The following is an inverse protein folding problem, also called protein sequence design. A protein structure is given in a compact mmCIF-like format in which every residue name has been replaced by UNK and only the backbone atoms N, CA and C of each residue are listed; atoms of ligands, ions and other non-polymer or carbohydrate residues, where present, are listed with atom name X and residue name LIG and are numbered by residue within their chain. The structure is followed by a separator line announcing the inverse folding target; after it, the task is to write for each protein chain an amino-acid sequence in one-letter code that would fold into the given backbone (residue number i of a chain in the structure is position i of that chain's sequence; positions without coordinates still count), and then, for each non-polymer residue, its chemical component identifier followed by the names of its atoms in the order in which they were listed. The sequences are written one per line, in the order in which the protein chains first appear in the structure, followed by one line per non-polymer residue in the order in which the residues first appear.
data_IF_739094909419
#
_entry.id   IF_739094909419
#
_cell.length_a   1.000
_cell.length_b   1.000
_cell.length_c   1.000
_cell.angle_alpha   90.00
_cell.angle_beta   90.00
_cell.angle_gamma   90.00
#
_symmetry.space_group_name_H-M   'P 1'
#
loop_
_entity.id
_entity.type
_entity.pdbx_description
1 polymer ?
#
# COMPACT_ATOMS: atom_id res chain seq x y z
N UNK A 1 20.67 -5.47 8.97
CA UNK A 1 21.63 -5.08 7.10
C UNK A 1 20.65 -6.00 6.18
N UNK A 2 19.83 -5.34 5.54
CA UNK A 2 18.47 -6.02 4.79
C UNK A 2 19.19 -5.93 3.16
N UNK A 3 19.97 -6.86 3.38
CA UNK A 3 20.91 -7.71 2.18
C UNK A 3 19.90 -8.21 0.73
N UNK A 4 18.63 -7.38 0.74
CA UNK A 4 17.91 -7.96 -0.32
C UNK A 4 18.71 -7.17 -1.67
N UNK A 5 18.27 -7.51 -2.80
CA UNK A 5 19.15 -7.37 -3.87
C UNK A 5 18.78 -5.65 -4.49
N UNK A 6 19.11 -4.72 -4.38
CA UNK A 6 19.04 -3.39 -4.69
C UNK A 6 19.02 -3.74 -6.15
N UNK A 7 18.22 -3.49 -7.56
CA UNK A 7 18.24 -3.19 -8.70
C UNK A 7 19.82 -2.46 -8.60
N UNK A 8 20.77 -3.56 -9.43
CA UNK A 8 22.10 -3.10 -9.49
C UNK A 8 22.23 -2.25 -10.28
N UNK A 9 23.25 -1.39 -10.41
CA UNK A 9 23.37 -0.33 -11.46
C UNK A 9 23.73 -0.55 -12.69
N UNK A 10 22.99 0.61 -13.44
CA UNK A 10 22.74 -0.40 -14.69
C UNK A 10 21.39 -0.46 -14.72
N UNK A 11 20.44 -0.61 -13.86
CA UNK A 11 19.07 -0.76 -14.57
C UNK A 11 18.41 -0.28 -15.74
N UNK A 12 17.96 -1.15 -16.82
CA UNK A 12 17.84 -0.81 -18.42
C UNK A 12 16.95 0.44 -17.87
N UNK A 13 16.52 1.37 -19.21
CA UNK A 13 15.14 2.07 -19.50
C UNK A 13 14.18 0.80 -19.46
N UNK A 14 13.08 1.58 -18.79
CA UNK A 14 11.38 1.03 -18.85
C UNK A 14 11.21 0.65 -20.20
N UNK A 15 11.54 -0.82 -20.43
CA UNK A 15 11.49 -1.63 -21.57
C UNK A 15 10.25 -1.46 -22.45
N UNK A 16 10.13 -1.43 -23.17
CA UNK A 16 8.71 -1.58 -24.11
C UNK A 16 7.60 -2.67 -23.42
N UNK A 17 8.22 -4.01 -22.97
CA UNK A 17 7.61 -4.82 -22.57
C UNK A 17 7.48 -3.90 -20.30
N UNK A 18 8.16 -3.57 -20.22
CA UNK A 18 7.91 -2.84 -18.94
C UNK A 18 6.68 -1.65 -18.83
N UNK A 19 6.68 -1.23 -20.01
CA UNK A 19 6.05 0.31 -20.28
C UNK A 19 4.70 -0.24 -20.17
N UNK A 20 4.41 -1.40 -20.84
CA UNK A 20 3.04 -1.87 -21.58
C UNK A 20 2.30 -2.56 -20.41
N UNK A 21 3.46 -3.53 -19.51
CA UNK A 21 2.85 -4.27 -17.92
C UNK A 21 2.77 -2.30 -17.30
N UNK A 22 3.22 -1.66 -17.29
CA UNK A 22 2.41 -0.79 -16.47
C UNK A 22 1.36 -0.12 -16.79
N UNK A 23 1.50 0.20 -18.17
CA UNK A 23 -0.15 0.90 -18.92
C UNK A 23 -1.00 0.12 -18.78
N UNK A 24 -0.88 -1.13 -18.75
CA UNK A 24 -2.00 -2.25 -18.11
C UNK A 24 -2.50 -2.75 -16.72
N UNK A 25 -0.97 -2.41 -15.97
CA UNK A 25 -1.74 -2.53 -14.08
C UNK A 25 -1.71 -1.64 -13.52
N UNK A 26 -0.92 -0.77 -13.77
CA UNK A 26 -0.13 0.63 -12.89
C UNK A 26 0.85 -0.03 -12.27
N UNK A 27 1.27 -0.49 -12.56
CA UNK A 27 2.79 -1.67 -11.99
C UNK A 27 3.47 -2.74 -12.62
N UNK A 28 4.55 -2.72 -12.63
CA UNK A 28 4.96 -4.20 -13.62
C UNK A 28 5.20 -5.39 -12.51
N UNK A 29 3.99 -6.10 -12.47
CA UNK A 29 4.10 -7.68 -12.17
C UNK A 29 5.17 -8.17 -12.31
N UNK A 30 5.86 -8.21 -13.29
CA UNK A 30 7.14 -9.31 -13.33
C UNK A 30 8.07 -9.35 -12.62
N UNK A 31 8.64 -10.74 -11.96
CA UNK A 31 8.83 -10.50 -11.28
C UNK A 31 10.95 -11.36 -11.32
N UNK A 32 11.68 -10.63 -10.99
CA UNK A 32 12.98 -10.72 -11.67
C UNK A 32 13.56 -12.25 -11.37
N UNK A 33 14.26 -12.73 -13.02
CA UNK A 33 14.47 -14.21 -12.85
C UNK A 33 15.15 -14.71 -12.07
N UNK A 34 16.08 -14.17 -11.15
CA UNK A 34 17.00 -14.76 -10.12
C UNK A 34 16.45 -15.19 -8.79
N UNK A 35 15.58 -13.98 -9.12
CA UNK A 35 14.78 -13.52 -7.15
C UNK A 35 13.94 -14.64 -7.23
N UNK A 36 13.80 -14.71 -5.43
CA UNK A 36 12.74 -15.55 -4.47
C UNK A 36 11.81 -15.12 -4.65
N UNK A 37 10.43 -15.33 -5.25
CA UNK A 37 9.30 -14.96 -5.48
C UNK A 37 8.41 -14.12 -4.13
N UNK A 38 8.69 -15.49 -2.95
CA UNK A 38 8.40 -15.49 -1.86
C UNK A 38 9.55 -15.07 -0.69
N UNK A 39 10.43 -13.94 -1.35
CA UNK A 39 11.28 -13.37 -0.21
C UNK A 39 10.96 -12.35 0.47
N UNK A 40 9.65 -11.94 -0.06
CA UNK A 40 8.83 -11.17 0.99
C UNK A 40 8.21 -11.91 2.45
N UNK A 41 8.05 -12.92 2.38
CA UNK A 41 7.77 -13.94 3.23
C UNK A 41 9.20 -14.60 3.78
N UNK A 42 10.26 -14.09 3.28
CA UNK A 42 11.68 -14.88 4.08
C UNK A 42 11.80 -15.14 5.40
N UNK A 43 10.89 -14.61 6.13
CA UNK A 43 10.83 -15.36 7.88
C UNK A 43 10.17 -15.74 7.94
N UNK A 44 8.68 -16.52 7.12
CA UNK A 44 8.10 -17.63 6.95
C UNK A 44 8.55 -19.06 7.43
N UNK A 45 8.28 -19.87 8.20
CA UNK A 45 9.16 -20.88 8.54
C UNK A 45 7.95 -21.92 7.20
N UNK A 46 7.13 -21.79 6.80
CA UNK A 46 6.04 -22.45 6.24
C UNK A 46 5.42 -23.76 6.95
N UNK A 47 4.89 -23.71 8.04
CA UNK A 47 4.16 -24.97 8.28
C UNK A 47 2.94 -25.26 7.75
N UNK A 48 3.15 -26.39 7.37
CA UNK A 48 1.53 -26.74 6.91
C UNK A 48 0.21 -26.17 7.12
N UNK A 49 -0.51 -26.04 6.14
CA UNK A 49 -2.18 -25.50 6.69
C UNK A 49 -2.54 -26.47 7.32
N UNK A 50 -3.38 -26.12 9.13
CA UNK A 50 -4.12 -26.89 9.64
C UNK A 50 -5.39 -27.57 9.56
N UNK A 51 -5.65 -28.75 9.52
CA UNK A 51 -6.74 -29.35 9.37
C UNK A 51 -8.26 -28.84 10.06
N UNK A 52 -9.34 -28.50 8.59
CA UNK A 52 -10.77 -27.98 9.60
C UNK A 52 -11.12 -28.42 10.93
N UNK A 53 -10.91 -29.26 11.15
CA UNK A 53 -11.36 -30.34 12.19
C UNK A 53 -10.54 -30.43 13.43
N UNK A 54 -9.25 -29.91 13.38
CA UNK A 54 -8.30 -29.64 14.48
C UNK A 54 -8.01 -28.61 15.78
N UNK A 55 -8.83 -27.71 15.03
CA UNK A 55 -9.04 -26.43 15.36
C UNK A 55 -10.45 -25.67 15.84
N UNK A 56 -10.49 -24.96 17.05
CA UNK A 56 -11.58 -24.37 17.37
C UNK A 56 -11.40 -22.79 16.89
N UNK A 57 -12.68 -21.61 17.05
CA UNK A 57 -11.94 -20.56 16.59
C UNK A 57 -11.39 -19.62 17.90
N UNK A 58 -11.66 -20.52 19.02
CA UNK A 58 -11.41 -19.93 20.26
C UNK A 58 -10.27 -20.23 20.56
N UNK A 59 -9.39 -21.43 20.56
CA UNK A 59 -7.91 -21.33 20.19
C UNK A 59 -7.15 -20.71 19.08
N UNK A 60 -7.76 -20.65 17.92
CA UNK A 60 -6.79 -19.69 16.98
C UNK A 60 -7.13 -18.20 17.39
N UNK A 61 -8.42 -17.65 18.30
CA UNK A 61 -8.02 -15.96 18.89
C UNK A 61 -7.17 -16.19 19.52
N UNK A 62 -7.21 -16.87 20.66
CA UNK A 62 -5.83 -17.12 22.07
C UNK A 62 -4.47 -17.32 21.00
N UNK A 63 -4.09 -18.20 20.04
CA UNK A 63 -2.98 -18.19 19.60
C UNK A 63 -2.45 -16.83 18.53
N UNK A 64 -3.56 -16.33 17.97
CA UNK A 64 -3.57 -15.58 17.30
C UNK A 64 -2.94 -13.72 18.20
N UNK A 65 -3.58 -13.91 19.69
CA UNK A 65 -3.28 -12.79 20.27
C UNK A 65 -1.48 -13.08 20.70
N UNK A 66 -0.93 -14.52 20.60
CA UNK A 66 -0.20 -14.55 21.45
C UNK A 66 0.96 -14.43 20.25
N UNK A 67 0.62 -14.87 18.93
CA UNK A 67 1.78 -14.72 17.74
C UNK A 67 2.05 -13.40 17.36
N UNK A 68 0.63 -12.10 17.43
CA UNK A 68 0.54 -11.40 17.13
C UNK A 68 1.11 -9.81 18.31
N UNK A 69 1.35 -10.27 19.56
CA UNK A 69 2.27 -9.78 20.38
C UNK A 69 3.83 -9.99 19.78
N UNK A 70 3.95 -11.72 20.25
CA UNK A 70 5.40 -12.51 19.35
C UNK A 70 5.97 -11.25 18.62
N UNK A 71 5.56 -10.83 17.59
CA UNK A 71 5.72 -10.77 16.35
C UNK A 71 6.42 -9.24 16.24
N UNK A 72 4.84 -8.65 17.06
CA UNK A 72 5.49 -7.23 17.59
C UNK A 72 6.79 -7.00 18.15
N UNK A 73 6.91 -7.74 19.34
CA UNK A 73 7.95 -7.68 20.71
C UNK A 73 9.22 -8.25 20.01
N UNK A 74 9.16 -9.02 19.34
CA UNK A 74 10.64 -9.20 17.92
C UNK A 74 11.10 -7.87 17.60
N UNK A 75 10.10 -6.90 16.86
CA UNK A 75 10.72 -6.06 15.95
C UNK A 75 10.89 -4.93 16.79
N UNK A 76 10.26 -5.00 18.29
CA UNK A 76 10.38 -3.57 19.21
C UNK A 76 11.42 -4.05 19.56
N UNK A 77 12.37 -5.41 19.83
CA UNK A 77 13.80 -5.42 20.54
C UNK A 77 14.34 -4.90 19.35
N UNK A 78 14.33 -5.61 18.30
CA UNK A 78 14.91 -5.31 16.66
C UNK A 78 14.84 -3.25 16.71
N UNK A 79 13.74 -2.67 17.34
CA UNK A 79 13.62 -0.99 17.06
C UNK A 79 14.51 -0.46 17.98
N UNK A 80 15.78 -1.21 18.74
CA UNK A 80 16.08 0.31 19.97
C UNK A 80 16.85 0.81 19.18
N UNK A 81 16.43 2.68 19.35
CA UNK A 81 17.36 3.50 18.94
C UNK A 81 16.82 4.72 19.53
N UNK A 82 17.68 5.61 19.85
CA UNK A 82 17.11 7.24 20.28
C UNK A 82 16.20 7.55 19.91
N UNK A 83 15.97 7.35 18.70
CA UNK A 83 14.77 8.31 17.77
C UNK A 83 13.45 7.81 18.29
N UNK A 84 12.07 8.87 17.76
CA UNK A 84 10.75 7.87 18.27
C UNK A 84 10.37 6.84 17.45
N UNK A 85 9.31 6.41 18.27
CA UNK A 85 8.60 5.16 17.36
C UNK A 85 7.65 5.62 16.45
N UNK A 86 7.71 5.65 15.08
CA UNK A 86 6.96 6.19 14.17
C UNK A 86 5.80 5.37 13.61
N UNK A 87 4.39 5.76 14.04
CA UNK A 87 3.42 4.61 13.50
C UNK A 87 2.74 5.51 11.86
N UNK A 88 2.74 4.80 10.84
CA UNK A 88 1.49 5.98 10.23
C UNK A 88 0.64 5.15 10.53
N UNK A 89 -0.17 6.52 11.07
CA UNK A 89 -1.29 6.44 11.80
C UNK A 89 -2.06 6.45 10.57
N UNK A 90 -3.32 5.29 10.12
CA UNK A 90 -4.46 5.34 9.46
C UNK A 90 -5.63 5.13 10.38
N UNK A 91 -7.36 5.20 9.63
CA UNK A 91 -7.97 4.69 10.06
C UNK A 91 -8.35 3.26 10.10
N UNK A 92 -7.88 2.30 9.45
CA UNK A 92 -7.43 0.95 9.24
C UNK A 92 -7.00 0.27 10.14
N UNK A 93 -6.89 -1.29 10.23
CA UNK A 93 -6.72 -1.92 11.63
C UNK A 93 -5.35 -2.37 11.80
N UNK A 94 -4.67 -2.36 10.61
CA UNK A 94 -2.79 -2.81 10.67
C UNK A 94 -2.54 -1.82 11.69
N UNK A 95 -2.15 -0.11 10.90
CA UNK A 95 -1.76 0.50 11.96
C UNK A 95 -2.55 0.88 13.17
N UNK A 96 -2.94 0.70 13.63
CA UNK A 96 -4.12 0.41 15.11
C UNK A 96 -3.50 -0.34 15.89
N UNK A 97 -3.26 -1.63 15.57
CA UNK A 97 -2.66 -3.19 16.24
C UNK A 97 -1.38 -2.47 16.44
N UNK A 98 -0.60 -2.40 15.17
CA UNK A 98 0.97 -1.43 15.73
C UNK A 98 1.19 -0.39 16.41
N UNK A 99 -0.04 0.39 16.94
CA UNK A 99 0.05 1.29 17.81
C UNK A 99 -0.31 1.00 19.23
N UNK A 100 -1.35 -0.10 19.17
CA UNK A 100 -1.95 -0.74 20.47
C UNK A 100 -0.51 -1.50 21.41
N UNK A 101 0.58 -2.10 20.38
CA UNK A 101 1.59 -2.57 20.73
C UNK A 101 2.76 -1.75 21.55
N UNK A 102 2.90 -0.74 20.29
CA UNK A 102 3.61 0.00 20.62
C UNK A 102 3.57 0.67 22.20
N UNK A 103 2.39 1.17 22.40
CA UNK A 103 2.08 1.41 23.62
C UNK A 103 2.26 0.51 24.52
N UNK A 104 1.93 -0.78 24.30
CA UNK A 104 2.60 -2.05 25.29
C UNK A 104 4.03 -1.84 25.36
N UNK A 105 4.72 -1.52 25.12
CA UNK A 105 6.36 -1.62 24.89
C UNK A 105 7.15 -0.15 25.29
N UNK A 106 6.42 0.93 24.55
CA UNK A 106 6.96 2.22 24.92
C UNK A 106 6.36 2.99 25.80
N UNK A 107 6.76 4.06 25.95
CA UNK A 107 5.92 5.43 26.42
C UNK A 107 5.01 6.29 25.56
N UNK A 108 3.95 6.36 25.99
CA UNK A 108 3.12 7.52 25.10
C UNK A 108 4.14 8.76 24.59
N UNK A 109 5.29 9.34 25.18
CA UNK A 109 6.11 10.57 24.77
C UNK A 109 6.90 9.93 23.30
N UNK A 110 7.47 8.68 23.22
CA UNK A 110 8.22 8.20 22.89
C UNK A 110 7.90 7.53 21.45
N UNK A 111 6.43 7.59 21.42
CA UNK A 111 5.64 7.04 20.10
C UNK A 111 4.96 8.30 19.43
N UNK A 112 5.28 8.53 17.85
CA UNK A 112 4.82 9.23 17.12
C UNK A 112 3.74 8.62 15.66
N UNK A 113 2.19 9.27 16.20
CA UNK A 113 1.77 8.89 15.62
C UNK A 113 1.76 9.62 14.20
N UNK A 114 1.54 9.44 13.02
CA UNK A 114 2.21 10.35 12.07
C UNK A 114 0.83 10.03 10.78
N UNK A 115 0.49 10.87 10.24
CA UNK A 115 -0.97 10.82 8.86
C UNK A 115 -0.66 12.16 8.54
N UNK A 116 -1.41 11.36 6.52
CA UNK A 116 -1.31 12.44 5.89
C UNK A 116 -2.19 12.19 4.71
N UNK A 117 -3.01 13.76 4.31
CA UNK A 117 -4.27 13.40 3.57
C UNK A 117 -5.03 15.24 4.05
N UNK A 118 -6.15 14.52 3.77
CA UNK A 118 -7.02 15.90 3.96
C UNK A 118 -7.76 15.92 4.88
N UNK A 119 -8.28 17.53 5.69
CA UNK A 119 -9.25 17.32 6.71
C UNK A 119 -10.98 16.60 5.58
N UNK A 120 -11.68 16.07 6.45
CA UNK A 120 -12.52 15.68 6.36
C UNK A 120 -12.17 14.43 5.78
N UNK A 121 -11.33 13.74 5.32
CA UNK A 121 -11.32 12.60 5.07
C UNK A 121 -11.09 11.49 5.95
N UNK A 122 -12.08 10.39 5.42
CA UNK A 122 -12.34 9.51 6.97
C UNK A 122 -11.05 8.94 7.74
N UNK A 123 -9.91 8.65 6.78
CA UNK A 123 -8.73 8.02 7.25
C UNK A 123 -8.21 8.91 8.48
N UNK A 124 -7.79 10.81 7.54
CA UNK A 124 -7.18 10.98 8.42
C UNK A 124 -7.46 11.94 9.45
N UNK A 125 -9.40 12.30 9.50
CA UNK A 125 -10.05 12.86 11.17
C UNK A 125 -9.77 11.53 12.15
N UNK A 126 -10.15 10.26 11.63
CA UNK A 126 -10.31 8.82 12.61
C UNK A 126 -8.76 8.81 13.71
N UNK A 127 -7.35 8.54 12.06
CA UNK A 127 -6.08 8.48 12.93
C UNK A 127 -6.06 9.77 14.29
N UNK A 128 -6.68 11.03 13.79
CA UNK A 128 -6.35 12.27 14.76
C UNK A 128 -6.56 11.78 16.09
N UNK A 129 -7.84 11.22 15.75
CA UNK A 129 -9.25 11.34 17.51
C UNK A 129 -8.70 10.04 17.73
N UNK A 130 -7.68 9.20 17.06
CA UNK A 130 -6.96 7.88 17.87
C UNK A 130 -5.90 8.11 18.73
N UNK A 131 -4.66 9.13 17.71
CA UNK A 131 -3.53 9.60 18.51
C UNK A 131 -4.22 10.48 19.41
N UNK A 132 -5.25 11.28 19.65
CA UNK A 132 -5.69 12.05 20.85
C UNK A 132 -5.51 11.41 22.31
N UNK A 133 -6.79 9.98 21.44
CA UNK A 133 -7.52 9.60 22.52
C UNK A 133 -6.51 8.25 23.15
N UNK A 134 -5.05 8.05 22.88
CA UNK A 134 -4.23 7.56 23.34
C UNK A 134 -3.29 8.40 24.28
N UNK A 135 -3.46 9.55 23.84
CA UNK A 135 -2.31 10.80 24.64
C UNK A 135 -0.59 10.48 23.78
N UNK A 136 -0.64 10.20 22.25
CA UNK A 136 0.79 10.18 21.94
C UNK A 136 0.93 11.76 21.14
N UNK A 137 1.59 11.97 20.75
CA UNK A 137 2.24 13.02 19.65
C UNK A 137 1.54 12.96 18.07
N UNK A 138 1.15 13.78 17.56
CA UNK A 138 0.68 13.80 16.52
C UNK A 138 1.30 14.41 15.17
N UNK A 139 1.43 13.71 14.55
CA UNK A 139 2.36 14.98 13.20
C UNK A 139 1.57 14.54 11.91
N UNK A 140 0.78 15.73 11.59
CA UNK A 140 -0.04 15.89 10.49
C UNK A 140 0.31 16.38 8.99
N UNK A 141 0.20 16.08 8.20
CA UNK A 141 0.69 16.67 6.47
C UNK A 141 -0.64 16.70 5.82
N UNK A 142 -1.40 17.96 5.55
CA UNK A 142 -2.39 17.81 5.31
C UNK A 142 -1.71 17.99 3.55
N UNK A 143 -2.48 17.36 2.59
CA UNK A 143 -2.51 17.09 1.17
C UNK A 143 -2.68 18.32 0.18
N UNK A 144 -3.25 19.72 0.78
CA UNK A 144 -3.06 21.04 0.24
C UNK A 144 -2.15 21.82 0.62
N UNK A 145 -1.60 21.81 1.74
CA UNK A 145 -0.22 22.03 2.34
C UNK A 145 1.28 21.89 1.15
N UNK A 146 1.19 20.59 0.75
CA UNK A 146 2.23 20.06 0.24
C UNK A 146 2.67 20.72 -1.22
N UNK A 147 3.59 20.99 -1.66
CA UNK A 147 4.26 21.37 -2.67
C UNK A 147 4.18 20.37 -3.78
N UNK A 148 3.61 20.45 -5.21
CA UNK A 148 3.81 19.23 -6.08
C UNK A 148 4.44 19.54 -7.34
N UNK A 149 5.80 18.94 -7.06
CA UNK A 149 6.38 19.59 -8.58
C UNK A 149 7.35 17.95 -8.76
N UNK A 150 7.08 18.15 -10.45
CA UNK A 150 8.20 16.88 -11.09
C UNK A 150 9.50 16.41 -10.57
N UNK A 151 9.87 17.03 -9.56
CA UNK A 151 11.38 16.68 -8.97
C UNK A 151 10.96 15.89 -7.82
N UNK A 152 10.07 17.21 -7.36
CA UNK A 152 9.77 15.62 -5.61
C UNK A 152 8.74 14.87 -6.10
N UNK A 153 8.16 14.38 -6.97
CA UNK A 153 7.47 12.93 -7.37
C UNK A 153 8.79 12.36 -7.72
N UNK A 154 10.04 12.73 -8.82
CA UNK A 154 11.42 11.77 -8.99
C UNK A 154 11.59 11.47 -7.79
N UNK A 155 11.95 12.61 -7.22
CA UNK A 155 13.07 12.54 -5.48
C UNK A 155 12.02 11.07 -5.08
N UNK A 156 10.84 11.24 -5.32
CA UNK A 156 10.02 9.95 -4.20
C UNK A 156 9.60 8.53 -4.92
N UNK A 157 10.31 8.64 -6.45
CA UNK A 157 10.78 7.63 -7.05
C UNK A 157 12.09 6.70 -6.78
N UNK A 158 12.75 7.80 -6.91
CA UNK A 158 14.17 7.54 -6.16
C UNK A 158 14.79 7.15 -5.22
N UNK A 159 13.52 7.47 -3.99
CA UNK A 159 13.74 6.67 -2.58
C UNK A 159 13.34 5.77 -2.41
N UNK A 160 12.54 4.83 -3.82
CA UNK A 160 12.10 3.65 -3.48
C UNK A 160 13.12 2.40 -4.41
N UNK A 161 11.63 1.73 -5.17
CA UNK A 161 12.19 0.84 -5.75
C UNK A 161 11.48 1.21 -7.35
N UNK A 162 12.19 1.50 -8.34
CA UNK A 162 11.66 1.99 -9.99
C UNK A 162 11.18 0.32 -10.59
N UNK A 163 10.09 0.52 -10.89
CA UNK A 163 9.15 1.87 -11.31
C UNK A 163 8.20 1.87 -9.80
N UNK A 164 7.90 2.94 -9.24
CA UNK A 164 6.94 3.17 -8.15
C UNK A 164 5.77 2.83 -9.26
N UNK A 165 4.25 2.17 -8.43
CA UNK A 165 3.17 1.53 -8.96
C UNK A 165 2.46 3.08 -8.80
N UNK A 166 1.28 3.27 -9.51
CA UNK A 166 -0.03 4.03 -9.47
C UNK A 166 -0.47 3.49 -8.48
N UNK A 167 -1.49 4.14 -7.62
CA UNK A 167 -1.41 5.77 -7.58
C UNK A 167 -0.33 6.47 -7.12
N UNK A 168 0.54 7.57 -7.20
CA UNK A 168 1.62 7.87 -6.74
C UNK A 168 1.48 8.78 -5.38
N UNK A 169 0.39 9.42 -5.36
CA UNK A 169 0.07 10.42 -5.00
C UNK A 169 0.11 10.26 -3.21
N UNK A 170 -0.58 8.68 -2.87
CA UNK A 170 -0.30 8.59 -1.32
C UNK A 170 1.59 8.16 -1.34
N UNK A 171 2.20 7.76 -2.00
CA UNK A 171 3.70 7.39 -2.28
C UNK A 171 4.65 9.19 -1.82
N UNK A 172 4.01 9.75 -2.28
CA UNK A 172 4.53 11.08 -1.90
C UNK A 172 4.32 11.83 -0.56
N UNK A 173 3.11 12.05 -0.77
CA UNK A 173 2.68 12.22 0.86
C UNK A 173 3.13 11.72 1.71
N UNK A 174 3.74 9.89 1.99
CA UNK A 174 4.14 9.65 2.69
C UNK A 174 5.81 9.39 2.58
N UNK A 175 6.64 9.57 1.71
CA UNK A 175 7.96 10.63 1.45
C UNK A 175 8.46 11.61 1.96
N UNK A 176 6.91 12.93 2.08
CA UNK A 176 7.34 14.28 2.25
C UNK A 176 6.87 14.31 3.65
N UNK A 177 6.11 13.11 4.20
CA UNK A 177 6.25 13.18 5.78
C UNK A 177 7.27 12.40 6.59
N UNK A 178 8.20 11.63 6.43
CA UNK A 178 9.31 10.83 5.90
C UNK A 178 10.60 11.87 6.21
N UNK A 179 10.94 12.64 4.86
CA UNK A 179 11.35 13.82 4.83
C UNK A 179 11.41 14.75 6.11
N UNK A 180 10.38 15.09 6.76
CA UNK A 180 10.12 15.81 7.83
C UNK A 180 10.42 15.43 9.34
N UNK A 181 9.88 13.71 8.85
CA UNK A 181 10.37 13.53 10.65
C UNK A 181 11.68 12.86 10.70
N UNK A 182 12.08 12.60 9.31
CA UNK A 182 13.76 12.67 9.59
C UNK A 182 13.92 10.63 9.85
N UNK A 183 15.41 10.13 9.38
CA UNK A 183 15.48 8.96 9.08
C UNK A 183 16.25 8.37 11.01
N UNK A 184 16.52 9.05 11.59
CA UNK A 184 16.93 8.75 13.07
C UNK A 184 15.99 8.22 14.11
N UNK A 185 14.47 8.31 13.24
CA UNK A 185 13.27 7.39 14.14
C UNK A 185 13.10 6.17 13.15
N UNK A 186 12.16 5.37 14.06
CA UNK A 186 12.02 3.93 13.51
C UNK A 186 10.80 4.23 12.95
N UNK A 187 10.30 3.61 12.07
CA UNK A 187 8.91 4.13 11.16
C UNK A 187 8.39 2.00 11.20
N UNK A 188 6.83 2.55 11.49
CA UNK A 188 6.42 1.08 11.72
C UNK A 188 5.36 0.77 10.54
N UNK A 189 4.99 -0.03 9.82
CA UNK A 189 4.42 0.20 8.61
C UNK A 189 3.53 -1.30 8.81
N UNK A 190 1.97 -1.39 8.67
CA UNK A 190 1.28 -2.38 8.20
C UNK A 190 1.36 -2.81 6.59
N UNK A 191 2.41 -3.20 6.46
CA UNK A 191 2.68 -3.62 5.20
C UNK A 191 2.23 -5.06 5.32
N UNK A 192 1.28 -5.69 4.58
CA UNK A 192 0.43 -7.08 4.48
C UNK A 192 -0.37 -7.54 5.90
N UNK A 193 -0.64 -6.65 6.64
CA UNK A 193 -1.75 -6.89 7.69
C UNK A 193 -3.01 -7.40 7.26
N UNK A 194 -3.06 -6.38 6.47
CA UNK A 194 -4.27 -6.97 5.70
C UNK A 194 -4.07 -8.49 4.97
N UNK A 195 -3.82 -8.38 4.25
CA UNK A 195 -3.35 -9.62 3.04
C UNK A 195 -3.09 -11.10 4.02
N UNK A 196 -2.54 -11.11 5.08
CA UNK A 196 -1.84 -11.82 5.84
C UNK A 196 -3.30 -12.05 6.99
N UNK A 197 -4.19 -11.19 6.94
CA UNK A 197 -5.44 -10.91 7.69
C UNK A 197 -6.44 -11.71 6.72
N UNK A 198 -6.11 -12.21 5.78
CA UNK A 198 -7.14 -12.32 4.69
C UNK A 198 -8.31 -11.85 3.98
N UNK A 199 -7.84 -10.57 4.07
CA UNK A 199 -8.54 -9.27 3.22
C UNK A 199 -8.86 -9.64 1.39
N UNK A 200 -8.20 -10.33 0.78
CA UNK A 200 -8.42 -11.01 -0.59
C UNK A 200 -8.68 -12.61 -0.68
N UNK A 201 -9.06 -13.41 1.00
CA UNK A 201 -9.60 -14.47 0.88
C UNK A 201 -10.69 -15.02 0.69
N UNK A 202 -10.94 -15.76 -0.78
CA UNK A 202 -12.69 -15.83 -1.10
C UNK A 202 -12.92 -17.67 -0.45
N UNK A 203 -14.36 -17.43 -0.76
CA UNK A 203 -14.35 -18.99 -0.58
C UNK A 203 -14.03 -19.74 -2.05
N UNK A 204 -13.76 -21.07 -1.80
CA UNK A 204 -13.30 -21.73 -2.77
C UNK A 204 -11.68 -21.66 -3.08
N UNK A 205 -10.93 -20.44 -2.35
CA UNK A 205 -9.38 -20.33 -2.88
C UNK A 205 -8.16 -21.43 -2.25
N UNK A 206 -9.41 -22.84 -1.55
CA UNK A 206 -8.58 -23.89 -1.16
C UNK A 206 -8.46 -24.64 -2.13
N UNK A 207 -9.10 -24.46 -3.94
CA UNK A 207 -9.91 -25.56 -4.54
C UNK A 207 -9.35 -24.95 -5.66
N UNK A 208 -9.16 -23.49 -6.05
CA UNK A 208 -8.78 -22.93 -7.09
C UNK A 208 -7.27 -23.72 -7.49
N UNK A 209 -7.25 -23.76 -8.87
CA UNK A 209 -6.46 -24.02 -10.14
C UNK A 209 -5.18 -22.86 -9.78
N UNK A 210 -4.21 -23.35 -10.67
CA UNK A 210 -3.46 -22.52 -10.99
C UNK A 210 -3.88 -20.66 -12.36
N UNK A 211 -4.44 -21.33 -12.97
CA UNK A 211 -5.12 -20.64 -13.99
C UNK A 211 -6.20 -19.98 -13.38
N UNK A 212 -7.48 -20.73 -12.75
CA UNK A 212 -8.52 -19.99 -12.37
C UNK A 212 -7.46 -18.77 -10.66
N UNK A 213 -6.79 -19.23 -10.63
CA UNK A 213 -6.13 -17.76 -9.42
C UNK A 213 -5.26 -16.95 -10.25
N UNK A 214 -5.07 -17.08 -11.64
CA UNK A 214 -4.41 -15.96 -12.70
C UNK A 214 -5.13 -15.64 -12.81
N UNK A 215 -6.17 -16.01 -13.49
CA UNK A 215 -7.92 -15.47 -14.30
C UNK A 215 -7.96 -14.30 -12.88
N UNK A 216 -8.25 -14.86 -11.80
CA UNK A 216 -8.81 -14.05 -10.56
C UNK A 216 -7.65 -12.69 -10.37
N UNK A 217 -6.55 -13.07 -10.44
CA UNK A 217 -5.84 -12.10 -10.08
C UNK A 217 -5.33 -11.20 -11.21
N UNK A 218 -5.59 -11.35 -12.39
CA UNK A 218 -6.30 -10.63 -13.82
C UNK A 218 -7.47 -9.55 -13.75
N UNK A 219 -8.71 -10.11 -13.27
CA UNK A 219 -9.98 -9.46 -13.04
C UNK A 219 -9.20 -8.18 -11.97
N UNK A 220 -8.71 -8.78 -11.00
CA UNK A 220 -8.67 -7.48 -9.88
C UNK A 220 -7.98 -6.74 -9.88
N UNK A 221 -6.73 -6.89 -11.53
CA UNK A 221 -5.36 -5.89 -11.74
C UNK A 221 -5.40 -5.02 -12.73
N UNK A 222 -5.88 -5.49 -13.78
CA UNK A 222 -6.22 -4.92 -15.27
C UNK A 222 -6.99 -3.22 -15.29
N UNK A 223 -6.14 -2.53 -15.55
CA UNK A 223 -6.84 -1.15 -15.78
C UNK A 223 -7.69 -1.30 -16.88
N UNK A 224 -8.82 -0.27 -17.07
CA UNK A 224 -10.16 -0.31 -17.95
C UNK A 224 -9.14 0.40 -19.34
N UNK A 225 -9.62 0.22 -20.17
CA UNK A 225 -9.11 0.64 -21.82
C UNK A 225 -7.39 0.20 -21.80
N UNK A 226 -6.96 -0.40 -20.82
CA UNK A 226 -5.09 -0.63 -21.00
C UNK A 226 -4.93 -0.75 -22.83
N UNK A 227 -5.62 -1.93 -23.48
CA UNK A 227 -5.56 -1.89 -24.38
C UNK A 227 -5.13 -0.65 -25.51
N UNK A 228 -5.72 0.72 -25.16
CA UNK A 228 -5.38 1.87 -26.22
C UNK A 228 -3.98 1.89 -26.10
N UNK A 229 -3.31 1.95 -24.61
CA UNK A 229 -1.92 2.93 -24.66
C UNK A 229 -0.92 1.59 -25.24
N UNK A 230 -1.14 0.37 -24.67
CA UNK A 230 -0.29 -0.81 -24.95
C UNK A 230 0.21 -1.17 -26.50
N UNK A 231 1.39 -1.67 -26.76
CA UNK A 231 1.82 -2.18 -28.18
C UNK A 231 0.66 -3.23 -28.15
N UNK A 232 0.76 -3.43 -29.94
CA UNK A 232 -0.15 -4.31 -30.54
C UNK A 232 0.14 -5.55 -30.17
N UNK A 233 -0.60 -6.78 -29.90
CA UNK A 233 -0.28 -7.95 -29.33
C UNK A 233 0.06 -8.27 -28.16
N UNK A 234 -0.13 -6.88 -27.28
CA UNK A 234 1.04 -7.40 -25.50
C UNK A 234 -0.42 -8.07 -25.08
N UNK A 235 0.04 -9.15 -24.54
CA UNK A 235 -1.36 -9.96 -23.65
C UNK A 235 -1.03 -10.08 -22.03
N UNK A 236 -1.48 -9.65 -21.37
CA UNK A 236 -1.43 -9.32 -20.23
C UNK A 236 -1.37 -10.35 -19.52
N UNK A 237 -1.78 -11.87 -19.47
CA UNK A 237 -1.24 -12.95 -18.92
C UNK A 237 0.17 -13.06 -19.17
N UNK A 238 0.48 -12.73 -20.23
CA UNK A 238 2.40 -13.56 -20.78
C UNK A 238 3.05 -13.00 -20.08
N UNK A 239 2.69 -11.93 -18.81
CA UNK A 239 3.47 -11.61 -17.67
C UNK A 239 3.34 -12.25 -16.22
N UNK A 240 2.28 -12.99 -16.46
CA UNK A 240 1.98 -13.79 -14.91
C UNK A 240 2.90 -15.12 -14.71
N UNK A 241 3.40 -15.40 -13.63
CA UNK A 241 3.96 -16.68 -13.72
C UNK A 241 3.66 -17.94 -14.39
N UNK A 242 4.28 -18.78 -14.96
CA UNK A 242 4.18 -20.05 -15.98
C UNK A 242 3.65 -21.23 -14.79
N UNK A 243 3.86 -21.25 -13.36
CA UNK A 243 3.68 -21.87 -12.47
C UNK A 243 3.28 -21.76 -11.18
N UNK A 244 2.56 -22.14 -10.26
CA UNK A 244 2.88 -21.99 -8.85
C UNK A 244 4.50 -22.51 -8.13
N UNK A 245 4.72 -20.93 -7.11
CA UNK A 245 6.09 -20.85 -6.52
C UNK A 245 6.62 -22.62 -5.52
N UNK A 246 4.67 -22.26 -5.04
CA UNK A 246 4.78 -23.32 -3.86
C UNK A 246 3.71 -24.73 -3.98
N UNK A 247 3.33 -25.62 -3.27
CA UNK A 247 2.63 -26.44 -3.50
C UNK A 247 1.17 -25.38 -2.85
N UNK A 248 -0.12 -25.87 -3.45
CA UNK A 248 -0.93 -25.13 -2.57
C UNK A 248 -0.87 -26.23 -1.19
N UNK A 249 -0.85 -27.11 -0.44
CA UNK A 249 -0.84 -27.50 0.78
C UNK A 249 -0.40 -26.41 1.62
N UNK A 250 0.74 -25.71 0.98
CA UNK A 250 1.66 -24.77 2.14
C UNK A 250 0.78 -23.26 1.85
N UNK A 251 0.35 -23.08 0.76
CA UNK A 251 -0.32 -21.77 0.39
C UNK A 251 -1.16 -21.91 -0.47
N UNK A 252 -2.20 -21.15 -1.05
CA UNK A 252 -2.72 -20.92 -1.63
C UNK A 252 -2.60 -20.69 -3.01
N UNK A 253 -2.94 -20.95 -4.10
CA UNK A 253 -2.23 -20.35 -5.32
C UNK A 253 -2.76 -18.94 -5.57
N UNK A 254 -4.14 -18.48 -4.57
CA UNK A 254 -4.10 -17.11 -5.10
C UNK A 254 -3.92 -15.99 -4.42
N UNK A 255 -3.03 -16.54 -2.89
CA UNK A 255 -2.08 -16.28 -1.88
C UNK A 255 -0.76 -15.60 -2.40
N UNK A 256 -0.55 -16.90 -3.08
CA UNK A 256 0.89 -16.78 -4.09
C UNK A 256 1.09 -16.26 -4.80
N UNK A 257 -0.05 -15.28 -5.58
CA UNK A 257 0.12 -14.30 -6.57
C UNK A 257 0.28 -13.29 -5.91
N UNK A 258 -0.76 -12.96 -4.78
CA UNK A 258 -0.75 -11.95 -3.73
C UNK A 258 0.39 -11.23 -3.00
N UNK A 259 1.43 -12.14 -2.35
CA UNK A 259 2.49 -12.01 -1.61
C UNK A 259 3.55 -11.96 -2.37
N UNK A 260 3.69 -13.01 -3.99
CA UNK A 260 4.58 -12.71 -4.81
C UNK A 260 4.44 -11.49 -5.88
N UNK A 261 3.64 -11.41 -6.32
CA UNK A 261 3.47 -10.44 -7.55
C UNK A 261 3.06 -8.78 -6.76
N UNK A 262 2.30 -9.04 -6.24
CA UNK A 262 1.35 -7.84 -5.64
C UNK A 262 1.88 -7.49 -4.36
N UNK A 263 2.20 -7.99 -3.58
CA UNK A 263 2.60 -7.31 -2.27
C UNK A 263 4.13 -6.80 -2.59
N UNK A 264 5.05 -8.06 -3.14
CA UNK A 264 6.00 -7.25 -3.90
C UNK A 264 6.42 -6.11 -4.80
N UNK A 265 5.81 -6.19 -5.85
CA UNK A 265 5.65 -5.09 -6.76
C UNK A 265 5.17 -4.21 -6.13
N UNK A 266 4.23 -4.16 -5.77
CA UNK A 266 2.95 -2.85 -5.63
C UNK A 266 3.26 -2.36 -4.47
N UNK A 267 2.74 -2.67 -3.41
CA UNK A 267 2.49 -2.62 -1.74
C UNK A 267 3.95 -2.01 -1.08
N UNK A 268 4.79 -3.15 -1.27
CA UNK A 268 6.31 -3.36 -0.81
C UNK A 268 7.19 -2.20 -1.22
N UNK A 269 6.91 -1.50 -2.34
CA UNK A 269 7.13 0.16 -2.75
C UNK A 269 7.19 1.43 -1.61
N UNK A 270 6.31 0.99 -0.77
CA UNK A 270 6.18 2.52 0.36
C UNK A 270 7.15 1.87 1.33
N UNK A 271 8.39 0.82 1.20
CA UNK A 271 9.91 1.23 2.03
C UNK A 271 10.41 2.00 1.37
N UNK A 272 10.97 3.17 2.02
CA UNK A 272 11.84 3.89 1.47
C UNK A 272 13.12 3.59 1.83
N UNK A 273 13.97 3.63 1.41
CA UNK A 273 15.27 3.49 1.27
C UNK A 273 15.72 4.56 2.05
N UNK A 274 17.37 4.42 2.84
CA UNK A 274 17.74 4.56 4.18
C UNK A 274 16.86 4.88 5.27
N UNK A 275 15.64 4.60 5.41
CA UNK A 275 14.64 4.53 6.51
C UNK A 275 15.43 2.74 7.55
N UNK A 276 14.85 3.23 9.16
CA UNK A 276 14.60 2.13 9.37
C UNK A 276 12.79 1.62 9.41
N UNK A 277 12.47 1.10 9.23
CA UNK A 277 10.78 0.58 8.66
C UNK A 277 10.96 -0.98 9.60
N UNK A 278 10.10 -1.01 9.98
CA UNK A 278 9.37 -2.21 11.11
C UNK A 278 8.22 -2.68 10.20
N UNK A 279 8.31 -4.13 9.75
CA UNK A 279 6.27 -4.61 9.58
C UNK A 279 6.53 -6.27 10.31
N UNK A 280 5.51 -5.78 11.19
CA UNK A 280 5.49 -6.88 12.09
C UNK A 280 4.44 -8.26 11.43
N UNK A 281 4.17 -7.68 10.78
CA UNK A 281 3.24 -8.56 10.10
C UNK A 281 3.67 -9.66 9.24
N UNK A 282 4.84 -9.14 8.83
CA UNK A 282 5.77 -9.97 7.92
C UNK A 282 6.85 -11.10 9.00
N UNK A 283 6.82 -10.85 10.16
CA UNK A 283 7.20 -11.42 10.92
C UNK A 283 6.85 -12.66 11.31
N UNK A 284 7.81 -13.70 11.38
CA UNK A 284 7.96 -15.28 11.61
C UNK A 284 6.41 -15.57 12.85
N UNK A 285 6.20 -15.06 13.89
CA UNK A 285 5.44 -15.71 14.66
C UNK A 285 3.82 -15.14 14.12
N UNK A 286 3.62 -14.24 13.51
CA UNK A 286 2.45 -14.04 12.46
C UNK A 286 2.41 -14.84 11.72
N UNK A 287 3.64 -14.74 10.54
CA UNK A 287 3.24 -15.62 9.27
C UNK A 287 2.95 -17.48 9.38
N UNK A 288 3.97 -17.63 10.62
CA UNK A 288 3.55 -19.05 11.00
C UNK A 288 2.33 -19.33 11.44
N UNK A 289 1.34 -18.46 12.03
CA UNK A 289 0.44 -18.55 12.64
C UNK A 289 -0.83 -18.41 11.35
N UNK A 290 -0.46 -17.15 10.70
CA UNK A 290 -2.17 -17.01 10.07
C UNK A 290 -2.16 -17.39 9.00
N UNK A 291 -0.47 -18.05 8.04
CA UNK A 291 -0.29 -18.77 6.92
C UNK A 291 -1.41 -20.25 7.44
N UNK A 292 -0.75 -20.64 8.29
CA UNK A 292 -1.24 -22.09 8.42
C UNK A 292 -2.62 -21.93 9.23
N UNK A 293 -3.64 -21.05 9.39
CA UNK A 293 -4.58 -21.39 9.26
C UNK A 293 -5.90 -21.26 8.46
N UNK A 294 -6.69 -22.11 8.87
CA UNK A 294 -7.50 -22.63 7.76
C UNK A 294 -8.31 -21.27 7.04
N UNK A 295 -8.19 -21.57 5.73
CA UNK A 295 -9.10 -20.72 4.97
C UNK A 295 -10.43 -19.88 5.27
N UNK A 296 -10.81 -20.80 5.85
CA UNK A 296 -12.46 -20.53 6.29
C UNK A 296 -12.62 -19.19 7.67
N UNK A 297 -11.62 -19.85 8.32
CA UNK A 297 -11.28 -18.32 9.60
C UNK A 297 -10.62 -16.89 8.96
N UNK A 298 -10.03 -17.16 8.09
CA UNK A 298 -9.04 -15.70 7.40
C UNK A 298 -10.16 -15.23 6.30
N UNK A 299 -11.02 -15.56 5.94
CA UNK A 299 -12.48 -15.40 5.15
C UNK A 299 -12.88 -13.34 5.89
N UNK A 300 -12.29 -12.36 4.91
CA UNK A 300 -12.99 -11.20 4.99
C UNK A 300 -12.21 -10.74 6.43
N UNK A 301 -11.34 -11.11 6.69
CA UNK A 301 -10.61 -10.82 7.78
C UNK A 301 -11.01 -11.04 8.93
N UNK A 302 -12.31 -12.10 9.49
CA UNK A 302 -12.76 -12.18 10.78
C UNK A 302 -12.02 -12.60 12.00
N UNK A 303 -10.70 -13.75 11.42
CA UNK A 303 -10.23 -14.21 12.46
C UNK A 303 -9.27 -12.75 13.12
N UNK A 304 -8.81 -12.45 12.24
CA UNK A 304 -7.77 -10.98 12.47
C UNK A 304 -8.27 -10.06 13.01
N UNK A 305 -9.60 -9.86 12.70
CA UNK A 305 -10.46 -8.70 13.33
C UNK A 305 -10.64 -9.33 15.28
N UNK A 306 -11.05 -10.41 15.14
CA UNK A 306 -11.01 -10.94 16.38
C UNK A 306 -10.13 -11.04 17.14
N UNK A 307 -8.51 -11.58 16.52
CA UNK A 307 -7.28 -11.13 17.28
C UNK A 307 -7.53 -9.85 17.80
N UNK A 308 -7.49 -8.70 16.81
CA UNK A 308 -6.60 -7.47 17.32
C UNK A 308 -7.62 -6.75 18.30
N UNK A 309 -9.20 -7.04 18.25
CA UNK A 309 -9.85 -6.31 19.04
C UNK A 309 -9.79 -7.13 20.78
N UNK A 310 -9.43 -8.92 20.75
CA UNK A 310 -8.92 -9.23 21.91
C UNK A 310 -7.17 -8.30 22.67
N UNK A 311 -6.64 -8.48 21.86
CA UNK A 311 -5.47 -7.78 22.28
C UNK A 311 -5.26 -6.15 22.66
N UNK A 312 -5.87 -5.62 21.58
CA UNK A 312 -6.55 -3.91 22.24
C UNK A 312 -7.67 -3.39 22.09
N UNK A 313 -7.98 -4.16 23.17
CA UNK A 313 -9.63 -3.54 23.43
C UNK A 313 -9.82 -2.20 23.38
N UNK A 314 -8.74 -1.51 23.75
CA UNK A 314 -9.51 0.04 23.75
C UNK A 314 -9.57 0.89 22.85
N UNK A 315 -8.05 0.59 22.07
CA UNK A 315 -8.23 1.09 20.41
C UNK A 315 -9.28 0.05 19.95
N UNK A 316 -9.92 -0.70 19.58
CA UNK A 316 -10.14 -0.84 18.67
C UNK A 316 -12.22 -0.38 19.22
N UNK A 317 -11.93 0.35 20.60
CA UNK A 317 -13.36 0.64 20.34
C UNK A 317 -13.97 1.71 19.82
N UNK A 318 -12.55 2.51 19.05
CA UNK A 318 -12.66 3.61 18.87
C UNK A 318 -12.81 3.64 17.75
N UNK A 319 -13.50 4.95 16.67
CA UNK A 319 -14.25 4.74 15.44
C UNK A 319 -13.21 3.90 14.10
N UNK A 320 -13.56 2.82 13.33
CA UNK A 320 -12.69 2.24 12.43
C UNK A 320 -13.18 2.99 10.82
N UNK A 321 -12.26 3.25 10.00
CA UNK A 321 -13.18 3.19 8.53
C UNK A 321 -13.44 1.88 7.79
N UNK A 322 -12.69 0.82 8.54
CA UNK A 322 -13.35 -0.48 8.09
C UNK A 322 -15.17 -0.35 8.49
N UNK A 323 -15.21 0.15 9.46
CA UNK A 323 -16.75 0.18 10.17
C UNK A 323 -17.60 1.42 9.66
N UNK A 324 -16.79 2.08 8.68
CA UNK A 324 -17.97 3.64 8.63
C UNK A 324 -18.23 4.67 10.09
N UNK A 325 -16.70 4.39 11.07
CA UNK A 325 -16.62 5.11 11.75
C UNK A 325 -17.36 4.05 13.11
N UNK A 326 -17.78 3.28 12.71
CA UNK A 326 -18.32 2.55 14.40
C UNK A 326 -16.91 1.41 14.51
N UNK A 327 -16.26 1.03 16.30
CA UNK A 327 -15.52 0.59 16.66
C UNK A 327 -16.04 -0.96 16.00
N UNK A 328 -15.26 -2.17 16.77
CA UNK A 328 -15.49 -3.25 16.68
C UNK A 328 -15.62 -4.38 17.89
N UNK A 329 -16.92 -4.47 17.84
CA UNK A 329 -17.97 -5.12 16.92
C UNK A 329 -18.97 -3.87 16.06
N UNK A 330 -19.34 -3.75 15.45
CA UNK A 330 -20.14 -2.82 15.24
C UNK A 330 -21.46 -4.01 14.71
N UNK A 331 -22.31 -3.65 15.87
CA UNK A 331 -23.78 -3.96 15.35
C UNK A 331 -24.01 -3.98 13.58
N UNK A 332 -24.82 -4.98 12.93
CA UNK A 332 -24.70 -4.90 11.94
C UNK A 332 -26.01 -3.91 11.28
N UNK A 333 -26.60 -3.38 12.34
CA UNK A 333 -28.03 -2.15 12.08
C UNK A 333 -27.10 -0.75 12.70
N UNK A 334 -26.37 -0.83 13.14
CA UNK A 334 -25.36 0.85 13.21
C UNK A 334 -24.71 1.05 11.63
N UNK A 335 -24.37 0.32 10.95
CA UNK A 335 -23.44 0.34 9.65
C UNK A 335 -24.35 1.51 9.29
N UNK A 336 -25.66 0.96 8.65
CA UNK A 336 -26.25 1.94 7.56
C UNK A 336 -26.57 3.32 7.94
N UNK A 337 -27.17 3.32 9.44
CA UNK A 337 -27.31 4.19 10.33
C UNK A 337 -26.55 5.57 9.99
N UNK A 338 -25.00 5.00 10.69
CA UNK A 338 -23.85 5.77 10.42
C UNK A 338 -23.25 6.27 9.34
N UNK A 339 -23.96 5.41 7.75
CA UNK A 339 -23.59 5.76 6.43
C UNK A 339 -24.35 6.59 6.22
N UNK A 340 -25.84 6.48 6.70
CA UNK A 340 -27.01 7.52 6.11
C UNK A 340 -26.76 9.13 7.24
N UNK A 341 -26.26 8.97 8.32
CA UNK A 341 -26.32 9.96 9.23
C UNK A 341 -24.76 10.76 8.60
N UNK A 342 -23.96 10.01 8.51
CA UNK A 342 -22.94 11.06 7.04
C UNK A 342 -23.14 11.23 5.74
N UNK A 343 -23.82 10.65 5.29
CA UNK A 343 -24.39 10.91 4.02
C UNK A 343 -25.05 12.26 4.14
N UNK A 344 -26.05 12.41 5.16
CA UNK A 344 -26.85 13.73 5.60
C UNK A 344 -25.88 14.75 6.18
N UNK A 345 -24.92 14.47 7.02
CA UNK A 345 -24.16 15.91 7.27
C UNK A 345 -23.39 16.39 6.24
N UNK A 346 -22.48 15.45 4.70
CA UNK A 346 -22.20 15.72 3.72
C UNK A 346 -22.86 16.78 2.83
N UNK A 347 -24.21 15.88 3.01
CA UNK A 347 -25.31 16.94 1.77
C UNK A 347 -25.77 18.01 2.23
N UNK A 348 -25.91 18.55 4.09
CA UNK A 348 -25.42 20.22 4.47
C UNK A 348 -24.54 20.47 4.12
N UNK A 349 -22.82 19.85 4.44
CA UNK A 349 -22.00 20.67 4.23
C UNK A 349 -21.64 21.51 2.71
N UNK A 350 -22.01 20.45 2.06
CA UNK A 350 -22.18 20.68 -0.05
C UNK A 350 -23.10 22.13 0.34
N UNK A 351 -24.74 22.04 0.88
CA UNK A 351 -25.43 23.38 0.43
C UNK A 351 -25.19 24.62 1.28
N UNK A 352 -24.03 24.52 2.45
CA UNK A 352 -23.64 25.80 3.52
C UNK A 352 -22.25 26.45 2.41
N UNK A 353 -22.09 25.60 1.07
CA UNK A 353 -20.33 26.41 0.31
C UNK A 353 -19.29 26.21 1.05
N UNK A 354 -19.36 25.47 2.32
CA UNK A 354 -18.22 25.32 3.52
C UNK A 354 -17.82 24.09 3.27
N UNK A 355 -18.40 23.01 2.48
CA UNK A 355 -17.98 21.53 2.17
C UNK A 355 -17.99 21.44 0.80
N UNK A 356 -16.46 21.32 -0.06
CA UNK A 356 -16.70 20.29 -1.05
C UNK A 356 -16.54 18.92 -0.84
N UNK A 357 -17.17 18.10 -1.68
CA UNK A 357 -16.85 16.46 -1.30
C UNK A 357 -15.80 16.24 -0.31
N UNK A 358 -15.12 15.98 0.46
CA UNK A 358 -14.20 15.11 1.20
C UNK A 358 -13.99 14.03 0.14
N UNK A 359 -13.35 13.72 -0.74
CA UNK A 359 -13.32 12.64 -1.61
C UNK A 359 -12.14 11.77 -0.73
N UNK A 360 -12.44 10.19 -0.97
CA UNK A 360 -11.88 9.45 0.38
C UNK A 360 -10.84 9.40 0.17
N UNK A 361 -9.17 9.93 0.39
CA UNK A 361 -8.16 9.10 0.64
C UNK A 361 -7.04 9.92 0.07
N UNK A 362 -6.02 9.88 0.39
CA UNK A 362 -4.59 10.73 -0.09
C UNK A 362 -4.21 10.52 -1.14
N UNK A 363 -5.03 9.90 -1.99
CA UNK A 363 -4.42 9.44 -3.90
C UNK A 363 -5.50 10.84 -4.26
N UNK A 364 -6.34 11.00 -4.05
CA UNK A 364 -7.26 12.23 -4.69
C UNK A 364 -6.62 13.65 -4.74
N UNK A 365 -5.68 13.63 -4.13
CA UNK A 365 -4.84 14.55 -4.16
C UNK A 365 -4.35 15.53 -5.19
N UNK A 366 -3.84 14.30 -6.16
CA UNK A 366 -3.59 14.19 -7.50
C UNK A 366 -4.71 14.01 -7.96
N UNK A 367 -5.12 13.08 -8.12
CA UNK A 367 -6.43 12.58 -9.00
C UNK A 367 -7.34 13.13 -9.59
N UNK A 368 -7.54 14.46 -8.26
CA UNK A 368 -9.18 15.27 -8.79
C UNK A 368 -8.30 16.60 -8.66
N UNK A 369 -7.37 17.12 -7.73
CA UNK A 369 -7.32 18.52 -7.66
C UNK A 369 -6.51 19.02 -8.60
N UNK A 370 -6.40 18.34 -10.12
CA UNK A 370 -5.95 19.30 -11.15
C UNK A 370 -7.11 20.19 -11.83
N UNK A 371 -8.60 19.83 -11.02
CA UNK A 371 -9.77 20.49 -11.28
C UNK A 371 -10.10 21.39 -10.55
N UNK A 372 -8.81 22.24 -9.55
CA UNK A 372 -9.12 22.93 -8.73
C UNK A 372 -7.68 23.72 -8.41
N UNK A 373 -6.70 22.70 -8.54
CA UNK A 373 -5.07 23.41 -8.25
C UNK A 373 -4.90 23.82 -9.87
N UNK A 374 -4.46 25.19 -10.37
CA UNK A 374 -3.48 25.24 -11.50
C UNK A 374 -2.36 24.25 -11.79
N UNK A 375 -1.85 24.56 -10.46
CA UNK A 375 -0.53 24.30 -10.34
C UNK A 375 -0.32 22.48 -10.54
N UNK A 376 -1.12 21.95 -9.65
CA UNK A 376 -1.49 20.69 -10.07
C UNK A 376 -1.63 19.95 -11.74
N UNK A 377 -2.20 20.76 -11.96
CA UNK A 377 -2.89 20.53 -13.74
C UNK A 377 -1.89 20.61 -14.20
N UNK A 378 -0.73 21.42 -14.19
CA UNK A 378 0.34 22.53 -15.21
C UNK A 378 1.16 21.52 -15.19
N UNK A 379 1.57 20.81 -13.74
CA UNK A 379 2.13 19.30 -13.63
C UNK A 379 1.79 18.63 -14.35
N UNK A 380 0.72 18.03 -14.64
CA UNK A 380 0.13 16.65 -14.78
C UNK A 380 0.86 16.77 -16.32
N UNK A 381 0.03 18.30 -16.73
CA UNK A 381 0.23 18.40 -18.60
C UNK A 381 1.72 18.76 -19.11
N UNK A 382 2.06 19.14 -18.45
CA UNK A 382 3.61 19.25 -18.05
C UNK A 382 4.57 17.98 -18.96
N UNK A 383 4.02 17.24 -17.42
CA UNK A 383 5.31 15.88 -17.83
C UNK A 383 4.42 14.52 -19.06
N UNK A 384 2.73 15.01 -19.08
CA UNK A 384 2.20 14.49 -20.54
C UNK A 384 3.03 14.51 -21.74
N UNK A 385 3.23 16.39 -21.93
CA UNK A 385 4.15 16.64 -23.11
C UNK A 385 4.98 16.36 -23.21
N UNK A 386 6.22 16.03 -22.12
CA UNK A 386 7.34 14.90 -21.83
C UNK A 386 7.03 13.60 -22.48
N UNK A 387 6.31 13.22 -22.18
CA UNK A 387 5.80 11.84 -22.28
C UNK A 387 5.52 11.43 -24.09
N UNK A 388 5.08 12.55 -24.07
CA UNK A 388 4.34 12.22 -25.65
C UNK A 388 5.48 12.31 -26.72
N UNK A 389 6.23 13.71 -26.26
CA UNK A 389 7.63 13.99 -26.71
C UNK A 389 8.28 12.62 -26.74
N UNK A 390 8.36 12.19 -25.94
CA UNK A 390 9.65 10.69 -26.26
C UNK A 390 8.75 10.02 -26.87
N UNK A 391 7.55 9.85 -27.64
CA UNK A 391 6.98 9.14 -27.97
C UNK A 391 7.00 7.19 -27.75
N UNK A 392 6.73 7.10 -26.58
CA UNK A 392 6.70 5.58 -25.70
C UNK A 392 5.60 4.86 -25.57
N UNK A 393 4.68 5.81 -25.28
CA UNK A 393 2.82 5.33 -25.58
C UNK A 393 2.54 5.91 -26.88
N UNK A 394 1.75 5.13 -27.71
CA UNK A 394 1.23 5.10 -28.93
C UNK A 394 -0.07 5.97 -28.90
N UNK A 395 0.06 7.25 -29.58
CA UNK A 395 -1.14 7.55 -29.68
C UNK A 395 -1.20 8.75 -28.45
N UNK A 396 -0.59 9.15 -27.87
CA UNK A 396 -0.44 10.17 -27.08
C UNK A 396 -0.44 11.41 -27.69
N UNK A 397 -1.83 11.94 -28.00
CA UNK A 397 -1.55 13.75 -27.74
C UNK A 397 -1.77 14.46 -26.27
N UNK A 398 -1.49 15.06 -26.35
CA UNK A 398 -1.04 16.22 -24.84
C UNK A 398 -2.01 17.26 -25.12
N UNK A 399 -2.70 17.31 -26.57
CA UNK A 399 -3.99 18.34 -26.95
C UNK A 399 -5.21 17.56 -26.57
N UNK A 400 -5.41 16.86 -26.83
CA UNK A 400 -6.48 15.66 -27.02
C UNK A 400 -6.50 15.32 -25.19
N UNK A 401 -5.42 15.37 -24.26
CA UNK A 401 -5.59 14.87 -23.17
C UNK A 401 -5.93 16.19 -22.22
N UNK A 402 -4.90 17.30 -22.68
CA UNK A 402 -5.99 18.54 -22.08
C UNK A 402 -6.93 19.24 -22.26
N UNK A 403 -7.49 18.74 -23.63
CA UNK A 403 -9.27 18.72 -23.69
C UNK A 403 -10.22 17.90 -23.10
N UNK A 404 -9.33 17.04 -22.87
CA UNK A 404 -10.26 15.66 -22.50
C UNK A 404 -10.53 15.93 -20.95
N UNK A 405 -9.56 16.51 -19.95
CA UNK A 405 -9.51 16.96 -18.85
C UNK A 405 -10.09 18.08 -18.53
N UNK A 406 -10.41 18.80 -19.62
CA UNK A 406 -11.23 19.66 -19.46
C UNK A 406 -12.96 19.54 -19.60
N UNK A 407 -13.53 18.58 -20.41
CA UNK A 407 -14.64 18.11 -20.60
C UNK A 407 -14.82 16.88 -19.75
N UNK A 408 -13.71 16.40 -18.90
CA UNK A 408 -13.98 15.45 -17.95
C UNK A 408 -14.08 13.80 -18.78
N UNK A 409 -13.43 13.56 -19.99
CA UNK A 409 -13.77 12.48 -20.98
C UNK A 409 -12.94 11.58 -20.41
N UNK A 410 -11.30 12.12 -19.46
CA UNK A 410 -10.41 11.12 -19.34
C UNK A 410 -10.75 10.58 -17.99
N UNK A 411 -10.32 9.22 -17.38
CA UNK A 411 -10.42 9.07 -16.22
C UNK A 411 -9.12 9.38 -15.15
N UNK A 412 -9.61 9.94 -14.14
CA UNK A 412 -8.30 10.38 -13.00
C UNK A 412 -7.10 8.86 -12.93
N UNK A 413 -7.76 8.00 -12.85
CA UNK A 413 -6.75 6.64 -13.32
C UNK A 413 -5.86 6.81 -14.23
N UNK A 414 -6.44 7.05 -15.36
CA UNK A 414 -5.61 6.82 -16.64
C UNK A 414 -4.80 8.20 -16.65
N UNK A 415 -5.10 9.47 -16.14
CA UNK A 415 -4.09 10.12 -15.83
C UNK A 415 -2.97 9.87 -15.01
N UNK A 416 -3.16 9.32 -14.31
CA UNK A 416 -2.33 9.15 -12.87
C UNK A 416 -1.55 8.13 -13.23
N UNK A 417 -1.66 7.40 -14.19
CA UNK A 417 -0.94 5.87 -14.58
C UNK A 417 -0.43 6.67 -15.39
N UNK A 418 -0.72 7.58 -16.93
CA UNK A 418 0.53 8.10 -17.70
C UNK A 418 1.46 8.89 -16.97
N UNK A 419 1.29 9.91 -15.67
CA UNK A 419 1.92 10.28 -14.86
C UNK A 419 2.73 9.81 -14.68
N UNK A 420 2.84 8.52 -13.79
CA UNK A 420 3.44 7.78 -13.28
C UNK A 420 4.42 6.78 -14.62
N UNK A 421 4.41 7.03 -15.65
CA UNK A 421 4.83 6.18 -16.59
C UNK A 421 6.10 7.34 -16.72
N UNK A 422 5.60 8.75 -16.83
CA UNK A 422 6.92 9.63 -16.98
C UNK A 422 7.71 9.90 -16.07
N UNK A 423 6.87 9.88 -14.70
CA UNK A 423 7.76 9.97 -13.52
C UNK A 423 8.96 9.29 -13.48
N UNK A 424 8.18 7.62 -13.56
CA UNK A 424 9.96 6.86 -13.41
C UNK A 424 10.70 7.28 -14.59
N UNK A 425 10.49 7.43 -16.26
CA UNK A 425 11.41 7.26 -16.85
C UNK A 425 12.44 9.06 -16.20
N UNK A 426 11.61 9.79 -16.13
CA UNK A 426 12.95 10.65 -15.56
C UNK A 426 13.91 10.16 -14.26
N UNK A 427 13.21 9.37 -13.76
CA UNK A 427 14.25 8.89 -12.05
C UNK A 427 15.24 8.01 -13.25
N UNK A 428 14.58 7.55 -14.34
CA UNK A 428 15.64 6.34 -14.64
C UNK A 428 17.08 7.43 -15.10
N UNK A 429 16.48 8.01 -16.01
CA UNK A 429 17.21 9.28 -16.64
C UNK A 429 18.01 10.30 -16.03
N UNK A 430 17.83 10.61 -14.57
CA UNK A 430 18.64 11.10 -13.47
C UNK A 430 19.10 9.88 -13.02
N UNK A 431 19.04 8.53 -13.05
CA UNK A 431 20.13 7.93 -12.66
C UNK A 431 21.27 7.38 -13.43
N UNK A 432 20.98 7.30 -14.76
CA UNK A 432 21.75 7.38 -15.59
C UNK A 432 22.60 8.48 -15.90
N UNK A 433 22.37 9.98 -15.69
CA UNK A 433 23.15 11.11 -15.32
C UNK A 433 23.99 11.30 -14.43
N UNK A 434 23.68 11.02 -13.23
CA UNK A 434 24.61 11.19 -12.14
C UNK A 434 25.76 10.33 -12.05
N UNK A 435 25.64 9.31 -12.74
CA UNK A 435 26.50 8.05 -12.73
C UNK A 435 26.69 7.63 -11.07
N UNK A 436 26.43 7.87 -10.63
CA UNK A 436 26.15 7.26 -8.87
C UNK A 436 25.31 5.64 -9.08
N UNK A 437 26.53 5.08 -8.68
CA UNK A 437 25.99 3.74 -8.42
C UNK A 437 25.15 3.66 -7.06
N UNK A 438 23.69 3.49 -6.95
CA UNK A 438 22.73 3.56 -5.72
C UNK A 438 23.75 2.46 -4.68
N UNK A 439 24.20 3.48 -3.56
CA UNK A 439 24.66 3.38 -2.27
C UNK A 439 24.04 2.21 -1.61
N UNK A 440 24.49 0.95 -2.09
CA UNK A 440 24.53 -0.23 -1.17
C UNK A 440 25.29 -1.49 -1.67
N UNK A 441 25.90 -1.52 -2.29
CA UNK A 441 26.65 -2.51 -2.47
C UNK A 441 28.34 -2.96 -2.51
N UNK A 442 28.72 -1.98 -1.22
CA UNK A 442 30.18 -2.51 -0.38
C UNK A 442 30.06 -3.87 0.09
N UNK A 443 30.04 -5.23 -0.40
CA UNK A 443 30.60 -6.40 0.05
C UNK A 443 31.70 -6.03 0.68
N UNK A 444 31.66 -6.43 2.07
CA UNK A 444 32.39 -7.04 3.24
C UNK A 444 33.16 -7.76 2.56
N UNK A 445 34.24 -8.14 1.71
CA UNK A 445 34.98 -9.03 1.48
C UNK A 445 35.65 -9.53 2.75
#
# INVERSE_FOLDING_TARGET
MDDRPGWGAGAPPLDQRERDQYLTFGFVPELPPDGDPLALLGDWSRPPRRGERSVSEAALVREGVRALRAALGECAVAAQGPGDQVVLLSGGLDSRAILGALLENYRPGEVLAATFGAPGEHDFDVAATVARAVGVRHEVLESSAVDWTTDGLVDSVLARQIPLPHPFGQRYLSYRLHQRIGPDNTFWDGLCGDVTGGANTHEGDDRATWEEAVAGFLDLHLLPDWEQYTSPGFGPASTMPAAPFVSDAVLTYPDQLMFAVRQTRYINTRRLRGYTIRTPFLSRPWLDFMLSVPIRYRRDRRLYMTIVRKAHPRLFRLPTTTFDGVGVPAPPWLRPARVLQRRAVRKIQRRSGTGGKPDSGANNAIRRSHRHRPDIRELILGNLGDLAGRGVVPGLDPDAIARAMTERTISDTRLSVLLGVEVNLKAVDRLAETGVEPRGSRRSG
#
